data_IF_984644488373
#
_entry.id   IF_984644488373
#
_cell.length_a   1.000
_cell.length_b   1.000
_cell.length_c   1.000
_cell.angle_alpha   90.00
_cell.angle_beta   90.00
_cell.angle_gamma   90.00
#
_symmetry.space_group_name_H-M   'P 1'
#
loop_
_entity.id
_entity.type
_entity.pdbx_description
1 polymer ?
#
# COMPACT_ATOMS: atom_id res chain seq x y z
N UNK A 1 17.25 22.33 56.06
CA UNK A 1 17.44 21.00 55.92
C UNK A 1 18.70 20.73 55.11
N UNK A 2 19.52 19.67 55.74
CA UNK A 2 20.53 19.90 54.99
C UNK A 2 20.63 18.36 53.69
N UNK A 3 19.49 18.09 53.34
CA UNK A 3 19.41 17.25 52.17
C UNK A 3 18.51 17.93 51.31
N UNK A 4 17.94 19.22 51.32
CA UNK A 4 17.55 19.93 50.93
C UNK A 4 18.00 20.22 49.25
N UNK A 5 19.14 20.77 49.26
CA UNK A 5 19.86 20.70 47.89
C UNK A 5 19.83 19.41 46.93
N UNK A 6 20.20 18.13 47.84
CA UNK A 6 20.14 16.99 46.93
C UNK A 6 19.03 16.73 46.51
N UNK A 7 17.74 17.40 47.00
CA UNK A 7 16.44 16.46 46.73
C UNK A 7 16.09 18.05 45.38
N UNK A 8 16.64 19.09 45.57
CA UNK A 8 16.16 20.11 44.55
C UNK A 8 17.17 19.53 42.74
N UNK A 9 18.09 18.88 43.53
CA UNK A 9 19.29 18.39 42.31
C UNK A 9 18.12 17.39 41.39
N UNK A 10 17.67 16.18 42.67
CA UNK A 10 16.69 14.98 42.01
C UNK A 10 15.93 15.47 41.17
N UNK A 11 14.93 16.30 42.12
CA UNK A 11 13.61 17.22 41.19
C UNK A 11 13.93 17.42 39.93
N UNK A 12 15.44 18.24 39.59
CA UNK A 12 15.61 18.64 38.22
C UNK A 12 16.45 17.96 37.75
N UNK A 13 16.78 16.83 37.87
CA UNK A 13 17.42 15.87 37.27
C UNK A 13 16.13 14.92 36.66
N UNK A 14 15.69 14.80 37.45
CA UNK A 14 13.92 13.91 36.77
C UNK A 14 13.22 14.67 36.06
N UNK A 15 13.17 15.66 36.37
CA UNK A 15 12.54 16.80 35.52
C UNK A 15 12.90 16.48 33.78
N UNK A 16 14.31 16.89 33.73
CA UNK A 16 15.05 17.04 32.43
C UNK A 16 14.75 15.51 31.65
N UNK A 17 15.46 14.40 32.53
CA UNK A 17 15.38 13.12 32.25
C UNK A 17 14.04 12.81 31.70
N UNK A 18 13.43 13.00 32.43
CA UNK A 18 12.20 12.41 32.48
C UNK A 18 10.93 12.74 31.51
N UNK A 19 11.00 14.53 32.03
CA UNK A 19 9.86 14.69 30.94
C UNK A 19 10.29 15.60 29.67
N UNK A 20 11.12 15.89 29.72
CA UNK A 20 12.16 16.66 28.78
C UNK A 20 12.23 15.27 27.99
N UNK A 21 13.01 14.75 27.75
CA UNK A 21 13.67 13.76 27.33
C UNK A 21 13.03 12.44 26.90
N UNK A 22 12.30 11.98 27.61
CA UNK A 22 12.31 10.56 27.91
C UNK A 22 10.28 10.63 27.15
N UNK A 23 9.71 11.83 27.38
CA UNK A 23 8.35 11.76 27.16
C UNK A 23 8.16 12.20 25.73
N UNK A 24 9.10 13.41 25.23
CA UNK A 24 8.73 14.15 23.88
C UNK A 24 9.58 12.51 23.24
N UNK A 25 10.40 11.96 23.60
CA UNK A 25 11.25 10.91 22.66
C UNK A 25 10.21 10.19 22.34
N UNK A 26 9.08 9.31 23.21
CA UNK A 26 8.07 8.44 22.76
C UNK A 26 6.82 9.30 22.07
N UNK A 27 6.64 10.77 22.36
CA UNK A 27 5.48 11.46 21.18
C UNK A 27 6.80 11.42 19.68
N UNK A 28 7.96 11.30 19.24
CA UNK A 28 8.86 11.47 18.51
C UNK A 28 8.66 10.79 17.93
N UNK A 29 8.56 9.43 18.20
CA UNK A 29 9.03 8.15 17.63
C UNK A 29 7.24 8.13 16.94
N UNK A 30 6.19 8.43 18.04
CA UNK A 30 4.85 8.09 17.10
C UNK A 30 4.92 8.74 16.38
N UNK A 31 5.05 10.54 15.92
CA UNK A 31 4.73 10.91 14.90
C UNK A 31 5.56 10.43 13.93
N UNK A 32 6.70 9.88 13.94
CA UNK A 32 7.62 9.45 12.76
C UNK A 32 7.00 8.33 12.22
N UNK A 33 6.53 7.43 13.39
CA UNK A 33 5.61 6.27 12.61
C UNK A 33 4.36 6.72 11.81
N UNK A 34 4.03 7.65 12.45
CA UNK A 34 2.69 8.36 11.63
C UNK A 34 2.93 9.51 10.14
N UNK A 35 4.17 9.70 10.06
CA UNK A 35 4.41 10.29 8.66
C UNK A 35 4.42 9.10 8.10
N UNK A 36 5.41 7.96 8.28
CA UNK A 36 5.78 6.58 7.45
C UNK A 36 4.31 5.97 7.03
N UNK A 37 3.87 5.63 7.67
CA UNK A 37 2.31 5.10 7.44
C UNK A 37 1.78 6.22 6.31
N UNK A 38 1.38 7.36 6.54
CA UNK A 38 0.95 8.67 5.82
C UNK A 38 1.74 8.61 4.13
N UNK A 39 2.93 8.49 4.13
CA UNK A 39 4.04 8.38 3.04
C UNK A 39 3.76 6.93 2.39
N UNK A 40 3.63 5.72 2.92
CA UNK A 40 3.59 4.37 2.74
C UNK A 40 1.84 4.71 1.54
N UNK A 41 1.07 4.98 2.41
CA UNK A 41 -0.14 5.34 2.09
C UNK A 41 -0.17 6.01 1.07
N UNK A 42 0.26 7.59 0.77
CA UNK A 42 0.44 8.18 -0.64
C UNK A 42 1.26 7.43 -1.67
N UNK A 43 2.39 6.74 -1.54
CA UNK A 43 2.87 5.87 -1.88
C UNK A 43 1.99 4.42 -3.30
N UNK A 44 1.27 4.16 -2.44
CA UNK A 44 0.38 3.05 -2.65
C UNK A 44 -0.67 4.01 -3.76
N UNK A 45 -1.20 5.02 -3.21
CA UNK A 45 -2.37 5.87 -4.12
C UNK A 45 -1.70 6.30 -5.41
N UNK A 46 -0.73 6.72 -5.34
CA UNK A 46 0.57 7.14 -6.25
C UNK A 46 0.41 5.91 -7.62
N UNK A 47 1.19 4.54 -6.80
CA UNK A 47 1.59 3.92 -8.23
C UNK A 47 -0.13 3.51 -8.57
N UNK A 48 -1.32 3.32 -7.78
CA UNK A 48 -2.49 2.99 -8.54
C UNK A 48 -3.51 3.89 -9.50
N UNK A 49 -2.44 5.17 -9.42
CA UNK A 49 -3.27 6.35 -10.66
C UNK A 49 -1.77 6.04 -11.60
N UNK A 50 -0.72 5.47 -11.51
CA UNK A 50 0.16 5.75 -12.75
C UNK A 50 0.59 4.34 -13.04
N UNK A 51 0.21 3.41 -12.65
CA UNK A 51 0.74 2.07 -13.04
C UNK A 51 0.01 0.78 -13.27
N UNK A 52 -0.70 0.46 -14.22
CA UNK A 52 -1.91 -0.80 -14.58
C UNK A 52 -1.48 -1.52 -13.75
N UNK A 53 -2.51 -2.14 -12.95
CA UNK A 53 -2.39 -3.38 -12.06
C UNK A 53 -2.36 -4.53 -12.77
N UNK A 54 -2.62 -5.01 -13.94
CA UNK A 54 -2.16 -6.24 -14.46
C UNK A 54 -1.04 -6.30 -15.48
N UNK A 55 -0.45 -5.46 -15.86
CA UNK A 55 0.69 -5.46 -16.48
C UNK A 55 2.15 -4.81 -15.70
N UNK A 56 2.00 -3.72 -14.95
CA UNK A 56 2.88 -3.40 -14.21
C UNK A 56 3.47 -1.99 -15.17
N UNK A 57 2.79 -1.93 -16.47
CA UNK A 57 3.23 -0.43 -16.98
C UNK A 57 2.92 0.64 -16.25
N UNK A 58 3.81 1.52 -16.53
CA UNK A 58 3.39 3.23 -16.54
C UNK A 58 2.83 3.74 -17.15
N UNK A 59 2.15 4.73 -17.05
CA UNK A 59 1.23 5.43 -17.62
C UNK A 59 2.09 6.55 -18.59
N UNK A 60 3.41 7.32 -18.38
CA UNK A 60 4.46 7.10 -19.39
C UNK A 60 4.68 6.62 -20.46
N UNK A 61 4.07 5.98 -20.24
CA UNK A 61 4.22 4.59 -21.84
C UNK A 61 2.96 4.43 -22.90
N UNK A 62 1.97 5.55 -22.24
CA UNK A 62 0.66 5.72 -23.32
C UNK A 62 0.89 7.00 -24.32
N UNK A 63 1.89 8.00 -23.71
CA UNK A 63 1.21 9.71 -23.87
C UNK A 63 1.99 9.22 -25.41
N UNK A 64 2.48 8.73 -26.14
CA UNK A 64 2.62 8.59 -27.36
C UNK A 64 1.92 6.91 -28.24
N UNK A 65 0.76 6.45 -27.72
CA UNK A 65 0.29 5.49 -28.29
C UNK A 65 -1.28 5.98 -28.68
N UNK A 66 -2.25 4.94 -29.20
CA UNK A 66 -3.21 5.09 -29.77
C UNK A 66 -4.11 5.06 -28.85
N UNK A 67 -3.49 4.18 -27.67
CA UNK A 67 -5.04 3.92 -26.50
C UNK A 67 -3.96 4.58 -25.33
N UNK A 68 -5.54 5.48 -24.89
CA UNK A 68 -4.84 5.97 -23.67
C UNK A 68 -4.57 5.27 -22.29
N UNK A 69 -4.61 5.95 -21.36
CA UNK A 69 -4.09 5.01 -20.29
C UNK A 69 -5.06 4.47 -19.74
N UNK A 70 -6.04 5.15 -19.34
CA UNK A 70 -7.15 5.26 -19.12
C UNK A 70 -8.58 4.19 -19.75
N UNK A 71 -8.43 4.51 -20.97
CA UNK A 71 -8.94 2.92 -21.99
C UNK A 71 -8.19 1.89 -21.48
N UNK A 72 -6.98 1.83 -21.28
CA UNK A 72 -6.02 0.66 -21.20
C UNK A 72 -6.63 -0.06 -19.40
N UNK A 73 -6.49 0.57 -18.93
CA UNK A 73 -7.25 0.23 -17.64
C UNK A 73 -8.99 -0.11 -17.21
N UNK A 74 -9.47 0.37 -17.90
CA UNK A 74 -11.07 0.56 -17.84
C UNK A 74 -11.39 -0.52 -19.11
N UNK A 75 -11.07 -0.84 -20.20
CA UNK A 75 -11.45 -1.83 -21.19
C UNK A 75 -10.68 -2.91 -21.21
N UNK A 76 -9.14 -3.19 -21.54
CA UNK A 76 -8.38 -3.48 -21.91
C UNK A 76 -7.91 -4.35 -21.29
N UNK A 77 -7.36 -3.84 -19.81
CA UNK A 77 -7.22 -4.38 -18.52
C UNK A 77 -7.71 -4.09 -17.06
N UNK A 78 -9.10 -4.29 -17.55
CA UNK A 78 -10.10 -4.19 -16.49
C UNK A 78 -9.70 -5.00 -15.15
N UNK A 79 -9.50 -4.99 -13.78
CA UNK A 79 -9.28 -6.15 -13.30
C UNK A 79 -10.69 -7.38 -12.82
N UNK A 80 -11.55 -6.15 -12.59
CA UNK A 80 -13.09 -7.28 -12.57
C UNK A 80 -13.03 -8.07 -13.86
N UNK A 81 -12.67 -8.09 -14.68
CA UNK A 81 -13.44 -8.72 -16.20
C UNK A 81 -11.89 -9.49 -16.23
N UNK A 82 -10.91 -9.83 -15.20
CA UNK A 82 -9.96 -11.53 -14.79
C UNK A 82 -10.73 -11.73 -13.71
N UNK A 83 -11.62 -11.35 -12.81
CA UNK A 83 -12.28 -11.83 -11.74
C UNK A 83 -13.87 -12.83 -12.44
N UNK A 84 -14.30 -11.90 -12.74
CA UNK A 84 -15.08 -12.93 -14.08
C UNK A 84 -15.01 -13.89 -14.65
N UNK A 85 -13.73 -13.36 -15.24
CA UNK A 85 -13.60 -14.71 -16.28
C UNK A 85 -12.88 -15.71 -15.36
N UNK A 86 -12.40 -16.08 -13.82
CA UNK A 86 -11.94 -16.87 -13.84
C UNK A 86 -13.67 -17.07 -13.03
N UNK A 87 -14.65 -16.82 -12.18
CA UNK A 87 -15.93 -17.18 -11.72
C UNK A 87 -16.27 -18.20 -12.91
N UNK A 88 -16.59 -17.59 -14.55
CA UNK A 88 -16.98 -18.46 -15.92
C UNK A 88 -16.16 -19.42 -15.67
N UNK A 89 -15.31 -19.64 -15.94
CA UNK A 89 -14.44 -21.15 -15.86
C UNK A 89 -14.64 -22.09 -14.73
N UNK A 90 -14.69 -21.34 -13.76
CA UNK A 90 -14.96 -22.68 -12.52
C UNK A 90 -16.41 -22.74 -12.59
N UNK A 91 -17.35 -21.93 -12.99
CA UNK A 91 -19.02 -22.17 -13.35
C UNK A 91 -19.40 -23.36 -14.30
N UNK A 92 -18.97 -22.45 -15.30
CA UNK A 92 -19.30 -23.38 -16.71
C UNK A 92 -19.04 -24.76 -16.94
N UNK A 93 -19.58 -25.49 -17.53
CA UNK A 93 -19.22 -26.94 -17.82
C UNK A 93 -18.49 -27.32 -18.67
N UNK A 94 -16.64 -28.53 -17.75
CA UNK A 94 -15.90 -28.67 -18.77
C UNK A 94 -16.15 -28.78 -20.67
N UNK A 95 -17.12 -29.39 -20.09
CA UNK A 95 -17.42 -29.87 -21.94
C UNK A 95 -17.99 -28.82 -22.97
N UNK A 96 -18.20 -27.95 -22.24
CA UNK A 96 -18.30 -26.81 -23.17
C UNK A 96 -17.38 -25.48 -22.88
N UNK A 97 -16.07 -25.69 -22.62
CA UNK A 97 -14.96 -24.71 -22.70
C UNK A 97 -14.62 -24.64 -24.02
N UNK A 98 -14.61 -22.99 -24.64
CA UNK A 98 -13.53 -22.71 -25.67
C UNK A 98 -12.28 -23.32 -25.68
N UNK A 99 -11.17 -23.32 -26.70
CA UNK A 99 -10.19 -23.76 -26.48
C UNK A 99 -8.99 -22.89 -25.23
N UNK A 100 -9.19 -21.51 -25.69
CA UNK A 100 -8.40 -20.40 -24.72
C UNK A 100 -8.98 -20.73 -22.67
N UNK A 101 -10.32 -21.01 -22.93
CA UNK A 101 -11.21 -21.13 -21.20
C UNK A 101 -9.97 -23.05 -20.72
N UNK A 102 -10.35 -23.98 -21.81
CA UNK A 102 -9.56 -25.18 -21.84
C UNK A 102 -8.35 -24.50 -20.87
N UNK A 103 -7.39 -23.99 -21.71
CA UNK A 103 -5.75 -23.82 -21.63
C UNK A 103 -5.94 -23.07 -20.25
N UNK A 104 -6.49 -22.08 -19.72
CA UNK A 104 -6.48 -21.19 -18.55
C UNK A 104 -7.53 -22.35 -17.42
N UNK A 105 -8.43 -22.78 -17.81
CA UNK A 105 -8.90 -23.90 -16.30
C UNK A 105 -7.65 -25.45 -16.00
N UNK A 106 -7.04 -25.65 -17.18
CA UNK A 106 -5.59 -26.19 -16.89
C UNK A 106 -4.53 -25.33 -15.92
N UNK A 107 -4.10 -24.51 -16.30
CA UNK A 107 -3.21 -23.70 -15.67
C UNK A 107 -3.85 -22.89 -14.35
N UNK A 108 -5.31 -22.60 -13.65
CA UNK A 108 -5.18 -22.67 -12.41
C UNK A 108 -5.53 -24.13 -11.79
N UNK A 109 -5.43 -25.02 -11.86
CA UNK A 109 -5.69 -26.60 -11.74
C UNK A 109 -4.47 -26.64 -10.72
#
# INVERSE_FOLDING_TARGET
EPLFAARVIYDLLFFFMVIIIVLNLIFGVIIDTFADLRSEKQKKEEILKTTCFICGLERDKFDNKTVTFEEHIKEEHNMWHYLCFIVLVKVKDSTEYTGPESYVAEMIK
#
